data_IF_081817532327
#
_entry.id   IF_081817532327
#
_cell.length_a   1.000
_cell.length_b   1.000
_cell.length_c   1.000
_cell.angle_alpha   90.00
_cell.angle_beta   90.00
_cell.angle_gamma   90.00
#
_symmetry.space_group_name_H-M   'P 1'
#
loop_
_entity.id
_entity.type
_entity.pdbx_description
1 polymer ?
#
# COMPACT_ATOMS: atom_id res chain seq x y z
N UNK A 1 -10.81 20.62 -20.71
CA UNK A 1 -10.07 19.50 -20.57
C UNK A 1 -10.17 18.73 -19.02
N UNK A 2 -10.71 19.39 -17.95
CA UNK A 2 -10.86 19.46 -16.69
C UNK A 2 -12.04 18.24 -16.41
N UNK A 3 -12.81 18.17 -17.50
CA UNK A 3 -14.22 16.71 -17.59
C UNK A 3 -13.41 15.48 -17.95
N UNK A 4 -12.37 15.67 -18.64
CA UNK A 4 -11.73 14.52 -19.07
C UNK A 4 -10.89 14.07 -17.80
N UNK A 5 -9.76 14.55 -17.06
CA UNK A 5 -9.14 13.96 -15.93
C UNK A 5 -10.07 13.55 -15.06
N UNK A 6 -11.38 13.87 -14.21
CA UNK A 6 -12.10 12.93 -13.34
C UNK A 6 -12.28 11.74 -13.77
N UNK A 7 -12.56 11.43 -15.23
CA UNK A 7 -12.53 10.60 -15.72
C UNK A 7 -11.06 9.15 -16.24
N UNK A 8 -10.04 9.76 -15.87
CA UNK A 8 -8.99 9.08 -15.96
C UNK A 8 -8.89 8.50 -14.74
N UNK A 9 -8.64 9.23 -13.78
CA UNK A 9 -7.95 8.68 -12.68
C UNK A 9 -8.55 6.68 -12.30
N UNK A 10 -10.22 7.13 -12.14
CA UNK A 10 -10.58 5.86 -12.33
C UNK A 10 -10.31 4.51 -13.24
N UNK A 11 -9.63 4.79 -14.57
CA UNK A 11 -9.05 4.43 -15.51
C UNK A 11 -7.64 3.76 -15.18
N UNK A 12 -7.19 4.96 -13.98
CA UNK A 12 -5.61 4.30 -14.36
C UNK A 12 -5.71 3.69 -13.19
N UNK A 13 -6.56 3.37 -12.30
CA UNK A 13 -7.07 2.63 -11.22
C UNK A 13 -7.44 1.22 -11.13
N UNK A 14 -8.32 1.31 -12.44
CA UNK A 14 -8.35 -0.03 -13.02
C UNK A 14 -7.70 -0.58 -13.93
N UNK A 15 -6.76 -0.13 -14.33
CA UNK A 15 -5.77 -0.64 -15.33
C UNK A 15 -4.37 -0.94 -14.20
N UNK A 16 -4.01 -0.65 -12.94
CA UNK A 16 -3.18 -0.48 -12.18
C UNK A 16 -4.15 -1.98 -11.90
N UNK A 17 -5.34 -2.18 -11.00
CA UNK A 17 -5.94 -3.35 -11.29
C UNK A 17 -6.01 -4.41 -11.70
N UNK A 18 -6.15 -4.03 -12.96
CA UNK A 18 -5.96 -5.27 -14.24
C UNK A 18 -4.65 -6.09 -14.16
N UNK A 19 -3.22 -4.88 -14.25
CA UNK A 19 -1.80 -5.87 -13.93
C UNK A 19 -1.47 -6.06 -12.52
N UNK A 20 -2.54 -5.99 -11.62
CA UNK A 20 -2.49 -6.90 -10.55
C UNK A 20 -2.80 -8.28 -10.48
N UNK A 21 -3.80 -8.31 -11.22
CA UNK A 21 -5.16 -9.21 -11.66
C UNK A 21 -4.13 -10.77 -11.66
N UNK A 22 -4.36 -12.04 -11.19
CA UNK A 22 -3.54 -13.19 -11.22
C UNK A 22 -3.95 -13.62 -12.81
N UNK A 23 -4.69 -13.18 -13.79
CA UNK A 23 -4.52 -13.27 -14.98
C UNK A 23 -4.00 -12.86 -16.33
N UNK A 24 -3.45 -11.45 -15.48
CA UNK A 24 -2.48 -10.92 -16.54
C UNK A 24 -1.64 -11.31 -16.71
N UNK A 25 -1.16 -11.60 -18.11
CA UNK A 25 0.28 -12.54 -19.22
C UNK A 25 0.66 -11.36 -19.95
N UNK A 26 1.78 -11.12 -19.22
CA UNK A 26 2.78 -10.02 -20.32
C UNK A 26 3.58 -11.08 -20.97
N UNK A 27 3.23 -10.54 -21.96
CA UNK A 27 3.59 -11.76 -23.18
C UNK A 27 4.87 -11.38 -23.60
N UNK A 28 5.98 -10.69 -22.77
CA UNK A 28 7.45 -10.34 -22.69
C UNK A 28 7.70 -11.12 -21.51
N UNK A 29 8.46 -12.34 -22.03
CA UNK A 29 8.96 -13.57 -21.23
C UNK A 29 10.11 -12.88 -20.18
N UNK A 30 10.65 -11.56 -20.24
CA UNK A 30 11.87 -11.06 -19.43
C UNK A 30 11.12 -9.64 -18.90
N UNK A 31 9.97 -9.19 -18.71
CA UNK A 31 9.22 -8.53 -18.19
C UNK A 31 10.07 -8.29 -16.57
N UNK A 32 10.76 -7.03 -16.24
CA UNK A 32 11.60 -7.27 -14.75
C UNK A 32 10.52 -6.80 -14.58
N UNK A 33 10.22 -8.25 -13.38
CA UNK A 33 9.11 -8.04 -12.30
C UNK A 33 9.13 -6.89 -11.30
N UNK A 34 10.85 -6.16 -10.99
CA UNK A 34 11.10 -4.50 -10.16
C UNK A 34 10.46 -3.57 -11.27
N UNK A 35 10.85 -3.89 -12.35
CA UNK A 35 10.23 -2.43 -13.18
C UNK A 35 9.18 -2.33 -13.10
N UNK A 36 7.63 -3.34 -13.78
CA UNK A 36 6.44 -3.00 -13.41
C UNK A 36 5.70 -2.99 -12.05
N UNK A 37 6.79 -3.60 -10.65
CA UNK A 37 6.09 -3.38 -9.58
C UNK A 37 6.65 -1.74 -9.52
N UNK A 38 7.79 -0.94 -9.62
CA UNK A 38 8.45 0.09 -9.37
C UNK A 38 7.40 1.44 -10.25
N UNK A 39 7.09 0.83 -11.45
CA UNK A 39 5.87 1.53 -13.04
C UNK A 39 4.77 1.66 -11.80
N UNK A 40 4.06 0.70 -11.17
CA UNK A 40 2.79 0.97 -10.67
C UNK A 40 2.45 1.69 -9.41
N UNK A 41 3.87 1.41 -8.57
CA UNK A 41 4.13 2.34 -6.86
C UNK A 41 3.93 3.47 -7.38
N UNK A 42 5.21 4.01 -8.84
CA UNK A 42 5.13 5.66 -9.24
C UNK A 42 4.08 6.33 -9.93
N UNK A 43 3.24 5.15 -10.62
CA UNK A 43 1.81 5.98 -11.31
C UNK A 43 1.09 6.02 -9.96
N UNK A 44 0.48 5.05 -8.84
CA UNK A 44 0.55 5.55 -7.79
C UNK A 44 0.42 6.61 -6.96
N UNK A 45 1.35 6.77 -7.17
CA UNK A 45 1.92 8.25 -6.02
C UNK A 45 2.09 9.42 -6.63
N UNK A 46 2.27 9.23 -7.97
CA UNK A 46 1.99 10.20 -8.99
C UNK A 46 0.62 10.98 -8.85
N UNK A 47 -0.32 9.81 -9.25
CA UNK A 47 -1.73 10.65 -8.43
C UNK A 47 -1.90 10.46 -7.58
N UNK A 48 -1.57 10.05 -6.15
CA UNK A 48 -1.66 10.48 -4.92
C UNK A 48 -1.15 12.05 -4.85
N UNK A 49 0.13 12.50 -5.32
CA UNK A 49 0.87 13.75 -5.32
C UNK A 49 0.22 14.53 -5.97
N UNK A 50 -0.41 14.66 -7.41
CA UNK A 50 -1.21 15.63 -8.03
C UNK A 50 -2.07 15.39 -7.89
N UNK A 51 -3.46 14.92 -7.82
CA UNK A 51 -4.99 14.70 -7.87
C UNK A 51 -5.05 13.83 -6.48
N UNK A 52 -5.16 14.90 -5.13
CA UNK A 52 -5.74 14.04 -3.88
C UNK A 52 -7.25 14.82 -4.05
N UNK A 53 -8.11 15.54 -4.71
CA UNK A 53 -9.16 15.52 -4.75
C UNK A 53 -9.78 14.57 -5.91
N UNK A 54 -9.55 13.75 -6.62
CA UNK A 54 -10.02 12.81 -7.23
C UNK A 54 -9.43 12.14 -6.86
N UNK A 55 -8.68 11.39 -5.65
CA UNK A 55 -8.43 10.32 -4.82
C UNK A 55 -9.08 9.80 -3.96
N UNK A 56 -9.58 11.38 -3.59
CA UNK A 56 -10.61 10.99 -2.03
C UNK A 56 -11.53 9.89 -1.85
N UNK A 57 -12.60 9.98 -3.05
CA UNK A 57 -13.60 9.43 -3.47
C UNK A 57 -12.54 7.92 -3.61
N UNK A 58 -11.73 7.84 -4.01
CA UNK A 58 -11.54 6.16 -4.48
C UNK A 58 -10.60 5.34 -3.46
N UNK A 59 -10.46 5.99 -2.48
CA UNK A 59 -9.65 5.66 -1.28
C UNK A 59 -9.72 4.22 -1.15
N UNK A 60 -11.23 3.76 -0.70
CA UNK A 60 -11.31 2.11 -0.12
C UNK A 60 -10.65 1.04 -2.06
N UNK A 61 -10.85 1.82 -2.95
CA UNK A 61 -9.78 1.09 -4.27
C UNK A 61 -8.56 0.87 -3.97
N UNK A 62 -8.23 2.43 -3.86
CA UNK A 62 -6.29 2.80 -3.43
C UNK A 62 -5.94 1.72 -2.32
N UNK A 63 -7.09 1.24 -0.95
CA UNK A 63 -6.48 0.45 -0.39
C UNK A 63 -6.62 -1.16 -0.77
N UNK A 64 -7.29 -1.34 -1.52
CA UNK A 64 -7.47 -2.65 -2.18
C UNK A 64 -6.02 -2.87 -3.02
N UNK A 65 -5.61 -1.97 -4.14
CA UNK A 65 -4.71 -2.04 -4.92
C UNK A 65 -3.41 -2.01 -3.57
N UNK A 66 -3.12 -1.28 -2.82
CA UNK A 66 -2.13 -1.59 -2.13
C UNK A 66 -2.14 -2.67 -1.11
N UNK A 67 -3.06 -3.47 -1.15
CA UNK A 67 -3.92 -4.45 0.17
C UNK A 67 -2.92 -6.04 -0.82
N UNK A 68 -3.07 -5.76 -2.57
CA UNK A 68 -2.61 -6.25 -3.34
C UNK A 68 -1.28 -6.36 -3.69
N UNK A 69 -0.24 -5.10 -3.41
CA UNK A 69 0.88 -4.81 -3.61
C UNK A 69 1.78 -5.49 -2.69
N UNK A 70 1.39 -5.82 -1.22
CA UNK A 70 2.32 -6.17 -0.09
C UNK A 70 2.55 -7.96 0.01
N UNK A 71 1.78 -8.78 -0.26
CA UNK A 71 1.91 -10.03 -0.79
C UNK A 71 3.03 -9.98 -1.88
N UNK A 72 3.33 -9.20 -2.95
CA UNK A 72 4.10 -9.52 -3.96
C UNK A 72 5.58 -9.63 -3.69
N UNK A 73 5.88 -8.70 -2.23
CA UNK A 73 6.95 -8.76 -1.89
C UNK A 73 7.06 -10.25 -0.82
N UNK A 74 6.68 -10.86 -0.89
CA UNK A 74 6.67 -12.15 -0.10
C UNK A 74 7.28 -13.22 -1.08
N UNK A 75 8.11 -14.17 -0.80
CA UNK A 75 8.57 -15.44 -1.17
C UNK A 75 8.05 -16.85 -0.63
N UNK A 76 7.85 -17.81 -1.46
CA UNK A 76 7.27 -19.05 -0.85
C UNK A 76 8.49 -19.48 -0.18
N UNK A 77 8.01 -19.74 1.08
CA UNK A 77 8.91 -20.71 2.10
C UNK A 77 8.25 -22.49 1.46
N UNK A 78 9.55 -23.20 0.97
CA UNK A 78 9.87 -24.10 0.04
C UNK A 78 9.30 -25.44 0.98
N UNK A 79 10.44 -25.52 2.25
CA UNK A 79 10.03 -26.09 3.39
C UNK A 79 8.45 -26.30 3.99
N UNK A 80 7.93 -25.26 3.62
CA UNK A 80 6.47 -24.98 4.88
C UNK A 80 5.43 -24.85 3.94
N UNK A 81 5.54 -25.46 2.56
CA UNK A 81 4.19 -24.85 1.64
C UNK A 81 3.94 -26.25 0.56
N UNK A 82 3.29 -27.38 1.26
CA UNK A 82 2.67 -28.19 0.75
C UNK A 82 1.91 -27.72 -0.28
N UNK A 83 1.72 -28.97 -1.54
CA UNK A 83 1.19 -28.26 -3.16
C UNK A 83 -0.12 -27.75 -2.92
N UNK A 84 -1.37 -28.31 -1.80
CA UNK A 84 -2.34 -27.24 -2.16
C UNK A 84 -2.03 -25.48 -1.89
N UNK A 85 -1.35 -25.59 -0.74
CA UNK A 85 -0.82 -24.43 0.05
C UNK A 85 -0.05 -23.02 -1.45
N UNK A 86 0.81 -23.75 -1.82
CA UNK A 86 1.33 -23.30 -3.37
C UNK A 86 0.82 -23.19 -4.38
N UNK A 87 0.01 -23.88 -4.81
CA UNK A 87 -1.56 -23.40 -5.91
C UNK A 87 -2.13 -22.00 -5.30
N UNK A 88 -2.88 -21.92 -4.04
CA UNK A 88 -3.38 -20.73 -3.97
C UNK A 88 -2.61 -19.42 -3.60
N UNK A 89 -0.79 -19.77 -3.60
CA UNK A 89 -0.20 -18.57 -3.39
C UNK A 89 0.10 -18.25 -5.09
N UNK A 90 0.37 -18.97 -6.21
CA UNK A 90 -0.07 -19.44 -7.24
C UNK A 90 -0.75 -18.19 -7.83
N UNK A 91 -1.60 -18.81 -7.73
CA UNK A 91 -3.33 -18.08 -8.28
C UNK A 91 -4.08 -16.88 -7.65
N UNK A 92 -2.84 -16.52 -6.59
CA UNK A 92 -3.24 -15.44 -5.92
C UNK A 92 -2.36 -14.13 -6.43
N UNK A 93 -1.11 -14.99 -7.31
CA UNK A 93 -0.22 -14.01 -7.46
C UNK A 93 -0.37 -13.36 -8.92
N UNK A 94 -0.23 -12.38 -9.52
CA UNK A 94 0.40 -12.18 -11.07
C UNK A 94 1.53 -12.93 -11.31
N UNK A 95 1.06 -13.37 -13.11
CA UNK A 95 2.08 -14.29 -13.54
C UNK A 95 3.41 -13.58 -13.79
N UNK A 96 3.71 -12.08 -13.98
CA UNK A 96 4.46 -11.44 -14.15
C UNK A 96 5.39 -11.95 -12.87
N UNK A 97 4.86 -12.16 -11.65
CA UNK A 97 5.69 -12.44 -10.47
C UNK A 97 6.08 -14.28 -10.07
N UNK A 98 7.13 -14.20 -10.32
CA UNK A 98 7.74 -16.13 -9.68
C UNK A 98 8.04 -15.13 -8.11
N UNK A 99 6.83 -16.05 -7.49
CA UNK A 99 7.37 -16.40 -6.08
C UNK A 99 8.11 -17.01 -5.58
N UNK A 100 8.60 -18.05 -6.21
CA UNK A 100 9.75 -18.92 -5.85
C UNK A 100 11.28 -18.43 -6.05
N UNK A 101 11.28 -17.14 -7.07
CA UNK A 101 13.06 -16.83 -7.16
C UNK A 101 13.11 -15.05 -6.54
N UNK A 102 11.98 -14.63 -5.79
CA UNK A 102 11.84 -13.72 -4.98
C UNK A 102 12.34 -12.47 -6.09
N UNK A 103 11.31 -11.81 -7.12
CA UNK A 103 12.28 -10.91 -7.93
C UNK A 103 12.42 -9.65 -7.09
N UNK A 104 11.24 -9.55 -6.39
CA UNK A 104 11.82 -8.07 -5.84
C UNK A 104 12.73 -7.66 -4.60
N UNK A 105 13.04 -6.27 -4.81
CA UNK A 105 14.19 -6.18 -3.67
C UNK A 105 13.94 -5.29 -2.85
N UNK A 106 15.08 -4.95 -2.19
CA UNK A 106 14.92 -3.32 -1.28
C UNK A 106 14.28 -2.39 -1.95
N UNK A 107 14.89 -2.15 -3.25
CA UNK A 107 14.27 -1.02 -4.07
C UNK A 107 12.88 -0.99 -4.15
N UNK A 108 11.86 -2.08 -4.20
CA UNK A 108 10.77 -2.36 -4.23
C UNK A 108 9.95 -1.99 -3.16
N UNK A 109 10.43 -2.64 -2.13
CA UNK A 109 10.03 -2.41 -0.87
C UNK A 109 9.84 -1.15 -0.21
N UNK A 110 11.39 -0.30 -0.77
CA UNK A 110 11.37 1.53 -0.81
C UNK A 110 10.37 1.78 -1.39
N UNK A 111 10.24 1.82 -2.90
CA UNK A 111 9.26 2.42 -3.82
C UNK A 111 7.51 2.11 -3.14
N UNK A 112 7.33 0.86 -2.34
CA UNK A 112 6.39 0.92 -1.59
C UNK A 112 5.98 1.81 -0.74
N UNK A 113 6.83 2.04 0.53
CA UNK A 113 7.26 2.33 1.13
C UNK A 113 6.92 4.21 1.44
N UNK A 114 7.66 4.48 0.36
CA UNK A 114 7.42 5.98 0.37
C UNK A 114 6.05 6.67 -0.46
N UNK A 115 5.39 5.11 -1.08
CA UNK A 115 4.04 5.49 -2.02
C UNK A 115 2.78 5.09 -0.26
N UNK A 116 3.08 4.68 0.43
CA UNK A 116 2.79 4.36 1.76
C UNK A 116 2.87 5.73 2.70
N UNK A 117 4.23 6.26 2.57
CA UNK A 117 4.21 7.78 3.28
C UNK A 117 3.95 8.72 2.68
N UNK A 118 3.53 8.86 1.60
CA UNK A 118 2.63 10.23 1.00
C UNK A 118 1.38 10.57 1.20
N UNK A 119 0.79 8.97 1.11
CA UNK A 119 -0.67 9.24 1.80
C UNK A 119 -1.04 9.84 3.10
N UNK A 120 0.07 9.67 3.87
CA UNK A 120 -0.01 10.45 5.30
C UNK A 120 0.50 11.97 4.98
N UNK A 121 1.19 12.53 4.17
CA UNK A 121 1.94 13.89 3.38
C UNK A 121 0.61 14.78 3.58
N UNK A 122 1.02 15.60 4.16
CA UNK A 122 0.68 17.14 4.02
C UNK A 122 1.31 18.09 2.35
N UNK A 123 0.77 17.93 1.65
CA UNK A 123 1.12 18.85 0.65
C UNK A 123 0.14 20.25 0.24
N UNK A 124 0.95 20.88 0.15
CA UNK A 124 0.53 22.10 -0.66
C UNK A 124 -0.20 22.31 -1.72
N UNK A 125 -2.15 22.60 -1.79
CA UNK A 125 -2.40 22.38 -3.11
C UNK A 125 -1.60 23.62 -3.95
N UNK A 126 -1.18 22.85 -5.30
CA UNK A 126 -0.85 24.11 -5.90
C UNK A 126 -2.31 24.61 -6.57
N UNK A 127 -2.30 25.93 -6.41
CA UNK A 127 -3.88 26.99 -6.53
C UNK A 127 -3.18 27.30 -8.06
N UNK A 128 -4.02 26.34 -8.99
CA UNK A 128 -3.92 26.52 -10.42
C UNK A 128 -4.68 27.67 -10.55
N UNK A 129 -4.29 28.76 -11.59
CA UNK A 129 -4.98 30.03 -11.47
C UNK A 129 -5.92 30.59 -11.60
N UNK A 130 -7.37 29.50 -11.72
CA UNK A 130 -8.59 29.63 -12.25
C UNK A 130 -10.08 28.54 -11.71
N UNK A 131 -10.12 28.70 -10.73
CA UNK A 131 -11.29 28.18 -9.51
C UNK A 131 -11.16 29.93 -8.82
N UNK A 132 -12.34 30.61 -9.45
CA UNK A 132 -13.56 31.45 -8.66
C UNK A 132 -13.46 30.95 -6.93
N UNK A 133 -12.55 31.22 -5.95
CA UNK A 133 -12.39 30.95 -4.72
C UNK A 133 -13.81 31.00 -4.07
N UNK A 134 -14.35 29.97 -3.48
CA UNK A 134 -15.64 30.62 -2.62
C UNK A 134 -14.66 31.42 -1.33
N UNK A 135 -15.38 32.55 -0.96
CA UNK A 135 -14.55 33.66 -0.36
C UNK A 135 -14.35 33.06 1.00
N UNK A 136 -14.33 32.21 1.57
CA UNK A 136 -14.58 31.84 2.85
C UNK A 136 -13.55 30.53 3.34
N UNK A 137 -12.81 30.18 2.68
CA UNK A 137 -11.35 28.72 2.74
C UNK A 137 -9.92 30.13 3.23
N UNK A 138 -9.49 29.54 4.12
CA UNK A 138 -8.49 30.64 4.11
C UNK A 138 -7.21 30.34 3.13
N UNK A 139 -6.54 31.21 2.80
CA UNK A 139 -4.97 31.18 1.87
C UNK A 139 -4.11 30.29 2.44
N UNK A 140 -3.96 29.45 1.91
CA UNK A 140 -3.09 28.10 2.48
C UNK A 140 -3.61 26.99 3.09
N UNK A 141 -4.68 26.31 2.91
CA UNK A 141 -5.13 24.86 3.21
C UNK A 141 -4.13 23.98 2.07
N UNK A 142 -3.53 23.26 3.20
CA UNK A 142 -2.61 21.97 2.90
C UNK A 142 -3.72 21.03 2.83
N UNK A 143 -4.16 20.19 1.82
CA UNK A 143 -4.89 19.43 1.70
C UNK A 143 -4.44 18.19 2.06
N UNK A 144 -4.56 17.05 2.76
CA UNK A 144 -4.06 15.75 3.62
C UNK A 144 -4.86 15.11 3.45
N UNK A 145 -4.76 13.62 2.88
CA UNK A 145 -5.43 12.45 2.74
C UNK A 145 -5.35 11.90 4.44
N UNK A 146 -4.54 12.53 4.94
CA UNK A 146 -4.58 11.69 6.07
C UNK A 146 -5.77 10.92 7.12
N UNK A 147 -6.75 12.40 7.51
CA UNK A 147 -8.06 12.03 7.62
C UNK A 147 -8.92 11.33 7.29
N UNK A 148 -9.20 11.20 6.27
CA UNK A 148 -9.88 10.45 5.28
C UNK A 148 -9.47 9.30 5.27
N UNK A 149 -7.79 9.09 4.82
CA UNK A 149 -7.36 7.91 4.99
C UNK A 149 -7.52 6.89 6.29
N UNK A 150 -7.70 7.41 7.14
CA UNK A 150 -7.50 6.74 8.96
C UNK A 150 -8.19 5.55 8.62
N UNK A 151 -9.67 5.86 8.68
CA UNK A 151 -10.23 4.21 8.22
C UNK A 151 -9.82 3.17 7.12
N UNK A 152 -9.45 3.80 6.42
CA UNK A 152 -8.40 2.70 5.92
C UNK A 152 -7.29 1.58 5.71
N UNK A 153 -6.71 2.85 6.66
CA UNK A 153 -4.86 2.72 7.39
C UNK A 153 -5.00 0.88 8.00
N UNK A 154 -5.63 0.80 8.84
CA UNK A 154 -5.82 -0.16 9.85
C UNK A 154 -5.71 -1.75 8.27
N UNK A 155 -6.96 -1.58 7.25
CA UNK A 155 -6.81 -2.60 6.71
C UNK A 155 -5.49 -3.25 5.97
N UNK A 156 -4.78 -1.99 5.61
CA UNK A 156 -3.40 -2.47 5.13
C UNK A 156 -2.69 -2.47 5.93
N UNK A 157 -2.56 -2.18 7.42
CA UNK A 157 -1.85 -3.02 8.71
C UNK A 157 -2.03 -4.58 8.64
N UNK A 158 -3.08 -4.80 8.29
CA UNK A 158 -3.68 -6.40 8.67
C UNK A 158 -3.18 -6.88 7.55
N UNK A 159 -3.50 -6.18 6.10
CA UNK A 159 -3.05 -7.39 4.97
C UNK A 159 -1.03 -7.54 5.11
N UNK A 160 -0.71 -6.48 6.19
CA UNK A 160 1.00 -6.77 6.07
C UNK A 160 0.79 -7.95 6.98
N UNK A 161 0.31 -7.62 8.34
CA UNK A 161 0.13 -8.46 9.24
C UNK A 161 0.00 -10.04 9.21
N UNK A 162 -0.96 -9.70 7.95
CA UNK A 162 -1.39 -11.36 6.85
C UNK A 162 -0.18 -12.16 6.48
N UNK A 163 0.23 -11.22 5.81
CA UNK A 163 1.58 -11.48 4.64
C UNK A 163 2.71 -12.21 5.78
N UNK A 164 2.97 -11.52 7.03
CA UNK A 164 4.15 -11.92 7.74
C UNK A 164 3.62 -12.64 8.78
N UNK A 165 2.39 -13.00 9.08
CA UNK A 165 1.80 -14.61 9.51
C UNK A 165 1.64 -15.58 8.75
N UNK A 166 1.46 -15.40 7.65
CA UNK A 166 1.11 -16.72 6.54
C UNK A 166 2.38 -17.57 6.39
N UNK A 167 2.37 -18.92 7.28
CA UNK A 167 3.54 -20.06 7.20
C UNK A 167 4.28 -20.45 5.57
N UNK A 168 3.14 -20.27 4.47
CA UNK A 168 4.02 -20.67 3.51
C UNK A 168 4.83 -19.79 2.47
N UNK A 169 4.78 -18.49 3.17
CA UNK A 169 5.01 -17.53 2.23
C UNK A 169 5.88 -16.26 3.77
N UNK A 170 7.00 -15.75 2.96
CA UNK A 170 7.90 -15.04 4.44
C UNK A 170 8.09 -13.40 3.64
N UNK A 171 8.29 -12.21 4.06
CA UNK A 171 9.08 -10.89 3.51
C UNK A 171 10.40 -11.14 4.60
N UNK A 172 11.43 -11.23 3.42
CA UNK A 172 12.87 -10.88 4.10
C UNK A 172 12.82 -9.50 4.94
N UNK A 173 13.62 -9.99 5.94
CA UNK A 173 14.49 -8.97 6.92
C UNK A 173 14.69 -7.76 5.75
N UNK A 174 15.28 -7.29 5.02
CA UNK A 174 15.64 -6.41 4.57
C UNK A 174 14.36 -5.73 3.91
N UNK A 175 13.32 -6.65 3.22
CA UNK A 175 12.90 -5.59 3.07
C UNK A 175 11.21 -5.26 3.53
N UNK A 176 11.54 -5.67 5.07
CA UNK A 176 10.76 -5.34 6.42
C UNK A 176 11.06 -4.23 6.84
N UNK A 177 12.25 -4.04 6.92
CA UNK A 177 12.75 -2.94 7.24
C UNK A 177 12.97 -1.41 6.77
N UNK A 178 12.89 -2.00 4.99
CA UNK A 178 12.70 -0.78 4.37
C UNK A 178 10.71 -0.72 3.97
N UNK A 179 9.90 -1.03 4.50
CA UNK A 179 9.04 -1.15 4.14
C UNK A 179 8.26 0.04 6.13
N UNK A 180 8.63 -0.49 7.07
CA UNK A 180 8.99 0.14 7.97
C UNK A 180 8.55 1.69 7.98
N UNK A 181 9.33 2.28 7.33
CA UNK A 181 8.94 4.32 7.28
C UNK A 181 7.37 3.93 6.84
N UNK A 182 7.18 3.80 5.66
CA UNK A 182 5.13 3.61 5.33
C UNK A 182 4.41 2.56 6.02
N UNK A 183 4.81 1.71 7.09
CA UNK A 183 3.95 1.18 8.33
C UNK A 183 4.09 2.21 9.17
N UNK A 184 5.06 3.02 9.63
CA UNK A 184 4.33 3.79 10.48
C UNK A 184 4.08 5.37 10.24
N UNK A 185 4.13 5.23 8.88
CA UNK A 185 2.81 6.41 8.36
C UNK A 185 1.36 5.88 8.13
N UNK A 186 1.31 4.77 8.84
CA UNK A 186 0.04 3.94 8.67
C UNK A 186 -0.53 4.04 10.08
N UNK A 187 0.35 3.77 10.63
CA UNK A 187 0.25 4.01 12.34
C UNK A 187 -0.47 5.34 12.80
N UNK A 188 0.60 6.27 12.05
CA UNK A 188 0.24 7.64 12.52
C UNK A 188 -1.52 8.12 11.78
N UNK A 189 -1.89 7.40 11.01
CA UNK A 189 -3.43 7.79 10.89
C UNK A 189 -3.89 7.06 11.17
N UNK A 190 -3.93 5.94 11.39
CA UNK A 190 -5.12 4.79 12.47
C UNK A 190 -5.51 5.30 13.59
N UNK A 191 -6.24 5.14 13.77
CA UNK A 191 -6.79 6.17 15.46
C UNK A 191 -6.59 4.63 16.57
N UNK A 192 -6.82 4.55 17.76
CA UNK A 192 -7.26 4.14 18.53
C UNK A 192 -8.47 3.46 18.27
N UNK A 193 -9.29 3.56 18.24
CA UNK A 193 -10.77 2.39 17.54
C UNK A 193 -10.46 1.59 16.59
N UNK A 194 -9.96 2.32 15.61
CA UNK A 194 -9.50 1.32 14.55
C UNK A 194 -8.51 0.22 15.20
N UNK A 195 -7.36 0.53 15.69
CA UNK A 195 -6.64 -0.21 16.16
C UNK A 195 -7.24 -1.37 17.15
N UNK A 196 -7.86 -0.94 17.98
CA UNK A 196 -8.66 -2.04 18.83
C UNK A 196 -9.36 -2.93 18.01
N UNK A 197 -10.19 -2.77 16.80
CA UNK A 197 -10.91 -3.28 15.92
C UNK A 197 -10.27 -4.03 15.60
N UNK A 198 -9.33 -4.26 14.80
CA UNK A 198 -8.29 -4.87 13.95
C UNK A 198 -7.89 -6.19 15.26
N UNK A 199 -7.14 -6.09 16.36
CA UNK A 199 -6.95 -6.58 17.50
C UNK A 199 -7.98 -7.62 17.70
N UNK A 200 -9.42 -6.76 18.03
CA UNK A 200 -9.96 -7.83 18.77
C UNK A 200 -10.67 -8.75 17.62
N UNK A 201 -11.28 -8.60 16.15
CA UNK A 201 -11.80 -8.76 14.98
C UNK A 201 -11.19 -9.33 13.84
N UNK A 202 -9.85 -8.72 13.57
CA UNK A 202 -9.77 -9.21 12.07
C UNK A 202 -8.22 -9.70 12.18
N UNK A 203 -7.68 -10.16 13.20
CA UNK A 203 -6.49 -10.66 13.26
C UNK A 203 -6.66 -11.99 14.41
N UNK A 204 -5.87 -13.00 14.01
CA UNK A 204 -5.90 -14.11 14.43
C UNK A 204 -4.92 -13.71 15.68
N UNK A 205 -4.74 -14.94 16.51
CA UNK A 205 -3.39 -14.81 17.89
C UNK A 205 -2.54 -14.63 17.36
N UNK A 206 -1.74 -15.23 16.19
CA UNK A 206 -0.29 -14.57 15.83
C UNK A 206 -0.31 -13.32 15.28
N UNK A 207 -1.25 -12.86 14.46
CA UNK A 207 -1.46 -11.97 13.85
C UNK A 207 -1.37 -10.32 14.80
N UNK A 208 -2.01 -10.81 15.76
CA UNK A 208 -1.95 -9.75 17.45
C UNK A 208 -0.65 -9.49 17.95
N UNK A 209 0.25 -10.66 18.13
CA UNK A 209 1.00 -10.83 18.37
C UNK A 209 2.30 -9.49 17.52
N UNK A 210 2.43 -9.93 16.08
CA UNK A 210 3.20 -9.03 15.13
C UNK A 210 2.29 -7.70 15.26
N UNK A 211 1.12 -7.41 15.53
CA UNK A 211 0.85 -6.25 14.81
C UNK A 211 1.10 -5.52 16.28
N UNK A 212 0.71 -5.94 17.82
CA UNK A 212 1.02 -5.15 18.66
C UNK A 212 2.78 -5.10 18.98
N UNK A 213 3.57 -5.63 17.82
CA UNK A 213 5.23 -5.49 18.09
C UNK A 213 5.50 -4.67 16.92
N UNK A 214 4.38 -4.64 15.69
CA UNK A 214 5.16 -3.24 15.11
C UNK A 214 4.17 -1.64 15.90
N UNK A 215 3.22 -2.04 16.49
CA UNK A 215 3.11 -0.74 17.02
C UNK A 215 3.59 -0.04 18.25
N UNK A 216 3.87 -1.34 19.33
CA UNK A 216 5.26 -0.84 20.27
C UNK A 216 6.31 -0.45 19.23
N UNK A 217 6.95 -0.72 18.25
CA UNK A 217 8.22 -0.45 17.69
C UNK A 217 8.38 1.27 16.84
N UNK A 218 6.92 1.63 16.46
CA UNK A 218 6.20 2.97 16.16
C UNK A 218 5.72 3.46 16.70
N UNK A 219 5.49 3.39 17.94
CA UNK A 219 5.62 3.87 19.39
C UNK A 219 7.21 4.55 20.09
N UNK A 220 8.25 3.56 20.14
CA UNK A 220 9.46 4.09 20.29
C UNK A 220 10.50 4.71 19.56
N UNK A 221 9.51 4.54 18.15
CA UNK A 221 10.36 5.62 17.14
C UNK A 221 9.69 6.64 17.41
N UNK A 222 8.49 6.93 17.95
CA UNK A 222 8.03 8.19 17.67
C UNK A 222 8.73 9.02 18.81
N UNK A 223 8.56 8.42 20.01
CA UNK A 223 9.20 9.22 21.22
C UNK A 223 10.76 9.57 21.31
N UNK A 224 11.77 8.64 20.09
CA UNK A 224 13.14 8.56 20.54
C UNK A 224 13.18 10.01 19.45
N UNK A 225 12.18 10.54 18.46
CA UNK A 225 12.22 12.12 18.01
C UNK A 225 11.60 13.04 18.07
N UNK A 226 11.45 12.86 19.52
CA UNK A 226 10.80 14.03 20.47
C UNK A 226 12.03 14.51 21.15
#
# INVERSE_FOLDING_TARGET
>A
RYADERKDAPRILALVGVALGPRTVCESVEADASAIFGGLCNTLRALVRQRKDLIRPLLPHITELLSLLLPMLSSLLRANAGQAQRRRVYAATPRWIDVLRAPLGVSDARALSRLLTELAAKTAVATGPLTKRRRTEPAGATESLAKPMSKHAVYMLVAYVRCVTQPATTIAVPLRRELEPGLFALCDMCGDFERDAALKGMLDASGQVVFKALWTEWEHQRYKGA
#
